data_IF_215023330693
#
_entry.id   IF_215023330693
#
_cell.length_a   1.000
_cell.length_b   1.000
_cell.length_c   1.000
_cell.angle_alpha   90.00
_cell.angle_beta   90.00
_cell.angle_gamma   90.00
#
_symmetry.space_group_name_H-M   'P 1'
#
loop_
_entity.id
_entity.type
_entity.pdbx_description
1 polymer ?
#
# COMPACT_ATOMS: atom_id res chain seq x y z
N UNK A 1 6.35 28.31 31.00
CA UNK A 1 6.91 26.74 30.80
C UNK A 1 6.36 25.72 30.12
N UNK A 2 6.26 25.40 29.28
CA UNK A 2 5.57 24.69 28.12
C UNK A 2 6.45 23.41 27.49
N UNK A 3 6.28 22.42 28.29
CA UNK A 3 7.00 21.25 27.59
C UNK A 3 6.30 20.67 26.37
N UNK A 4 7.24 21.11 25.47
CA UNK A 4 6.62 20.17 24.00
C UNK A 4 7.12 18.73 24.02
N UNK A 5 6.56 18.15 24.31
CA UNK A 5 6.74 16.77 24.24
C UNK A 5 6.11 16.25 22.64
N UNK A 6 7.50 16.22 22.07
CA UNK A 6 7.10 15.61 20.38
C UNK A 6 6.19 14.25 20.33
N UNK A 7 5.23 14.17 20.15
CA UNK A 7 4.47 12.90 19.54
C UNK A 7 5.65 11.90 18.77
N UNK A 8 5.47 10.18 19.48
CA UNK A 8 5.96 9.37 19.00
C UNK A 8 5.93 8.95 17.44
N UNK A 9 4.93 10.29 16.59
CA UNK A 9 5.11 9.92 15.47
C UNK A 9 6.18 10.80 15.19
N UNK A 10 6.58 11.47 15.64
CA UNK A 10 7.89 12.29 14.81
C UNK A 10 9.00 11.98 14.69
N UNK A 11 9.41 10.40 15.75
CA UNK A 11 10.24 9.58 15.74
C UNK A 11 10.80 8.76 14.50
N UNK A 12 10.14 8.42 14.30
CA UNK A 12 9.95 7.17 13.32
C UNK A 12 9.78 7.22 11.74
N UNK A 13 9.89 8.71 11.54
CA UNK A 13 10.61 9.50 10.13
C UNK A 13 11.94 9.32 10.36
N UNK A 14 13.03 9.75 10.86
CA UNK A 14 14.41 9.61 10.52
C UNK A 14 15.31 8.16 10.22
N UNK A 15 14.76 7.26 9.38
CA UNK A 15 15.55 6.15 9.18
C UNK A 15 15.80 6.70 7.92
N UNK A 16 17.28 7.09 7.93
CA UNK A 16 18.48 7.08 6.45
C UNK A 16 17.35 6.62 5.27
N UNK A 17 17.01 6.92 3.96
CA UNK A 17 17.10 5.71 3.11
C UNK A 17 18.48 5.45 2.38
N UNK A 18 18.93 4.57 3.60
CA UNK A 18 19.61 3.67 2.90
C UNK A 18 18.84 2.61 1.64
N UNK A 19 19.60 2.30 0.34
CA UNK A 19 18.73 1.60 -0.51
C UNK A 19 19.29 0.31 -0.07
N UNK A 20 18.65 -0.68 0.85
CA UNK A 20 18.29 -1.62 1.09
C UNK A 20 17.98 -2.36 -0.16
N UNK A 21 19.08 -3.12 -0.80
CA UNK A 21 18.95 -4.25 -1.58
C UNK A 21 17.98 -5.26 -1.18
N UNK A 22 16.78 -5.28 -1.83
CA UNK A 22 15.61 -5.93 -1.51
C UNK A 22 16.01 -6.82 -1.21
N UNK A 23 16.57 -7.72 0.39
CA UNK A 23 17.06 -9.26 0.57
C UNK A 23 15.46 -9.58 0.04
N UNK A 24 16.07 -10.63 -0.05
CA UNK A 24 14.74 -12.41 -0.72
C UNK A 24 14.18 -12.61 0.81
N UNK A 25 13.89 -11.82 0.95
CA UNK A 25 13.22 -12.13 2.23
C UNK A 25 11.86 -12.78 1.75
N UNK A 26 11.20 -13.80 1.96
CA UNK A 26 10.10 -14.13 1.43
C UNK A 26 9.06 -15.11 2.32
N UNK A 27 8.03 -14.46 2.92
CA UNK A 27 7.09 -15.14 3.84
C UNK A 27 6.86 -16.33 3.45
N UNK A 28 6.99 -17.74 3.89
CA UNK A 28 7.11 -18.58 3.50
C UNK A 28 5.59 -19.21 2.99
N UNK A 29 4.53 -19.69 1.88
CA UNK A 29 3.86 -19.90 1.98
C UNK A 29 2.78 -21.07 3.36
N UNK A 30 3.27 -21.94 3.83
CA UNK A 30 3.14 -22.59 4.77
C UNK A 30 2.67 -21.78 6.13
N UNK A 31 3.08 -20.37 6.33
CA UNK A 31 2.86 -19.18 7.28
C UNK A 31 1.92 -18.72 6.74
N UNK A 32 1.24 -18.38 5.88
CA UNK A 32 0.12 -17.17 5.13
C UNK A 32 -1.40 -17.64 5.43
N UNK A 33 -1.54 -18.41 6.25
CA UNK A 33 -2.70 -19.09 7.14
C UNK A 33 -4.10 -18.55 6.04
N UNK A 34 -4.82 -18.20 6.90
CA UNK A 34 -5.88 -17.19 6.38
C UNK A 34 -5.79 -15.75 4.79
N UNK A 35 -4.41 -15.48 5.27
CA UNK A 35 -3.84 -14.53 4.17
C UNK A 35 -3.28 -15.08 3.12
N UNK A 36 -3.44 -16.29 2.76
CA UNK A 36 -2.92 -16.96 1.22
C UNK A 36 -3.61 -16.41 0.29
N UNK A 37 -5.42 -16.42 0.24
CA UNK A 37 -5.76 -15.97 -1.39
C UNK A 37 -5.59 -14.26 -1.25
N UNK A 38 -5.66 -13.71 -0.23
CA UNK A 38 -5.55 -12.21 -0.46
C UNK A 38 -3.96 -11.91 -1.19
N UNK A 39 -3.36 -12.70 -0.73
CA UNK A 39 -1.63 -12.40 -1.06
C UNK A 39 -1.25 -13.22 -2.60
N UNK A 40 -1.92 -13.95 -2.93
CA UNK A 40 -2.18 -14.73 -4.17
C UNK A 40 -2.89 -13.38 -5.21
N UNK A 41 -4.18 -13.09 -4.95
CA UNK A 41 -4.54 -11.82 -5.54
C UNK A 41 -4.35 -10.82 -5.73
N UNK A 42 -3.47 -10.11 -4.91
CA UNK A 42 -2.66 -8.94 -4.77
C UNK A 42 -1.78 -8.91 -5.58
N UNK A 43 -0.69 -9.84 -5.16
CA UNK A 43 0.38 -10.48 -6.20
C UNK A 43 0.20 -10.74 -7.68
N UNK A 44 -1.30 -11.00 -8.28
CA UNK A 44 -1.49 -10.83 -9.66
C UNK A 44 -2.12 -9.49 -9.81
N UNK A 45 -2.80 -8.85 -8.70
CA UNK A 45 -3.25 -7.73 -8.93
C UNK A 45 -2.28 -6.61 -9.55
N UNK A 46 -1.07 -6.73 -9.05
CA UNK A 46 0.10 -5.66 -8.87
C UNK A 46 1.08 -6.53 -10.88
N UNK A 47 0.82 -7.91 -11.04
CA UNK A 47 1.10 -7.99 -11.82
C UNK A 47 -0.03 -7.98 -13.62
N UNK A 48 -0.76 -7.85 -13.15
CA UNK A 48 -1.81 -7.74 -14.22
C UNK A 48 -1.94 -6.45 -14.54
N UNK A 49 -1.75 -5.34 -13.47
CA UNK A 49 -1.80 -4.14 -13.53
C UNK A 49 -0.44 -3.68 -14.51
N UNK A 50 0.50 -3.97 -14.49
CA UNK A 50 1.79 -4.17 -15.01
C UNK A 50 1.72 -4.33 -16.79
N UNK A 51 1.10 -5.57 -16.59
CA UNK A 51 0.88 -5.79 -18.31
C UNK A 51 0.40 -4.67 -19.07
N UNK A 52 -0.58 -4.25 -18.09
CA UNK A 52 -1.73 -2.91 -18.84
C UNK A 52 -0.80 -1.80 -18.69
N UNK A 53 0.56 -1.73 -18.23
CA UNK A 53 1.02 -0.72 -18.35
C UNK A 53 1.02 0.11 -17.32
N UNK A 54 0.24 -0.01 -16.20
CA UNK A 54 -0.45 1.37 -15.46
C UNK A 54 0.83 0.99 -13.81
N UNK A 55 1.77 0.27 -13.88
CA UNK A 55 3.05 0.44 -13.36
C UNK A 55 3.85 1.57 -13.57
N UNK A 56 3.87 2.45 -12.25
CA UNK A 56 4.87 3.12 -13.01
C UNK A 56 6.21 3.08 -12.45
N UNK A 57 7.01 1.72 -12.84
CA UNK A 57 8.03 1.13 -12.47
C UNK A 57 7.78 0.49 -11.18
N UNK A 58 8.59 1.22 -10.05
CA UNK A 58 8.46 1.07 -8.50
C UNK A 58 7.98 2.18 -7.67
N UNK A 59 6.92 3.15 -8.23
CA UNK A 59 6.33 4.19 -7.68
C UNK A 59 4.58 3.43 -8.16
N UNK A 60 4.01 4.05 -7.08
CA UNK A 60 2.41 3.26 -7.57
C UNK A 60 2.43 2.60 -6.00
N UNK A 61 1.17 2.01 -5.53
CA UNK A 61 1.01 1.13 -4.22
C UNK A 61 -0.59 0.68 -4.17
N UNK A 62 -0.74 -0.87 -4.17
CA UNK A 62 -1.69 -1.25 -3.91
C UNK A 62 -1.41 -1.45 -2.55
N UNK A 63 -2.83 -1.88 -1.75
CA UNK A 63 -3.23 -2.61 -0.20
C UNK A 63 -4.47 -3.55 -0.30
N UNK A 64 -4.41 -4.61 0.76
CA UNK A 64 -5.66 -5.05 0.72
C UNK A 64 -5.48 -5.36 2.53
N UNK A 65 -6.79 -5.23 2.94
CA UNK A 65 -6.76 -5.50 4.07
C UNK A 65 -7.15 -7.54 4.12
N UNK A 66 -6.39 -8.18 5.26
CA UNK A 66 -6.67 -10.00 5.36
C UNK A 66 -6.71 -10.35 6.54
N UNK A 67 -6.98 -11.01 6.65
CA UNK A 67 -6.83 -12.31 8.41
C UNK A 67 -5.17 -12.09 8.56
N UNK A 68 -4.75 -11.44 9.52
CA UNK A 68 -3.79 -11.81 10.33
C UNK A 68 -3.15 -13.68 10.05
N UNK A 69 -1.99 -13.84 9.42
CA UNK A 69 -1.82 -15.35 9.60
C UNK A 69 -1.89 -15.98 11.19
N UNK A 70 -1.29 -15.13 12.48
CA UNK A 70 -1.53 -15.68 13.63
C UNK A 70 -2.99 -15.55 14.14
N UNK A 71 -3.73 -15.35 13.61
CA UNK A 71 -5.24 -14.96 14.27
C UNK A 71 -5.43 -13.97 15.03
N UNK A 72 -4.67 -12.78 15.52
CA UNK A 72 -4.74 -11.34 15.57
C UNK A 72 -5.72 -10.61 14.77
N UNK A 73 -6.61 -10.84 14.47
CA UNK A 73 -7.97 -9.93 13.98
C UNK A 73 -7.02 -9.20 11.77
N UNK A 74 -7.61 -8.01 11.16
CA UNK A 74 -7.08 -8.00 10.05
C UNK A 74 -5.84 -6.82 9.99
N UNK A 75 -5.06 -7.05 8.89
CA UNK A 75 -3.96 -5.97 9.08
C UNK A 75 -3.65 -5.91 7.36
N UNK A 76 -3.25 -4.97 7.31
CA UNK A 76 -2.78 -4.46 5.76
C UNK A 76 -1.88 -5.21 5.43
N UNK A 77 -1.98 -6.04 3.95
CA UNK A 77 -0.76 -6.38 3.19
C UNK A 77 -0.97 -5.10 2.12
N UNK A 78 0.95 -5.23 1.59
CA UNK A 78 1.34 -3.89 0.85
C UNK A 78 2.68 -4.95 0.67
N UNK A 79 3.19 -4.66 -0.80
CA UNK A 79 4.36 -4.68 -1.26
C UNK A 79 5.46 -3.98 -0.56
N UNK A 80 6.91 -4.44 -0.81
CA UNK A 80 7.75 -3.77 0.06
C UNK A 80 8.38 -2.82 -0.88
N UNK A 81 8.74 -1.70 -0.69
CA UNK A 81 10.04 -0.85 -0.98
C UNK A 81 10.64 -1.48 -1.81
N UNK A 82 11.17 -0.73 -3.58
CA UNK A 82 11.96 -0.90 -4.24
C UNK A 82 12.09 -1.82 -5.64
N UNK A 83 10.74 -2.88 -5.27
CA UNK A 83 10.76 -3.98 -6.11
C UNK A 83 9.69 -3.50 -7.44
N UNK A 84 10.07 -3.70 -8.58
CA UNK A 84 9.19 -3.50 -10.13
C UNK A 84 8.04 -3.97 -9.64
N UNK A 85 6.75 -3.53 -9.87
CA UNK A 85 5.23 -4.20 -10.24
C UNK A 85 5.45 -5.80 -10.68
N UNK A 86 6.33 -6.39 -11.93
CA UNK A 86 6.45 -7.50 -12.56
C UNK A 86 7.69 -8.26 -11.42
N UNK A 87 7.47 -7.77 -10.45
CA UNK A 87 8.70 -8.51 -9.17
C UNK A 87 7.70 -9.18 -8.02
N UNK A 88 7.17 -8.34 -7.15
CA UNK A 88 6.16 -8.50 -6.76
C UNK A 88 5.66 -9.89 -6.79
N UNK A 89 5.26 -10.84 -6.37
CA UNK A 89 5.40 -12.01 -5.53
C UNK A 89 4.55 -12.27 -4.47
N UNK A 90 3.57 -12.99 -4.13
CA UNK A 90 2.55 -13.31 -2.58
C UNK A 90 3.62 -13.68 -1.53
N UNK A 91 4.61 -13.91 -2.06
CA UNK A 91 6.03 -14.36 -1.12
C UNK A 91 6.30 -13.54 -0.25
N UNK A 92 6.74 -12.21 -1.32
CA UNK A 92 7.37 -11.09 -1.00
C UNK A 92 6.54 -9.55 -0.38
N UNK A 93 4.87 -10.27 -0.12
CA UNK A 93 4.10 -8.79 0.41
C UNK A 93 4.50 -9.03 1.59
N UNK A 94 4.26 -7.99 2.12
CA UNK A 94 4.73 -7.64 3.99
C UNK A 94 3.16 -7.17 4.41
N UNK A 95 2.90 -7.45 5.79
CA UNK A 95 1.66 -7.18 6.31
C UNK A 95 2.07 -5.98 7.76
N UNK A 96 1.47 -4.71 7.17
CA UNK A 96 1.65 -4.25 8.46
C UNK A 96 -0.13 -4.05 9.57
N UNK A 97 0.04 -3.33 10.45
CA UNK A 97 -0.84 -2.84 11.49
C UNK A 97 -0.93 -1.47 11.41
N UNK A 98 -2.38 -1.06 11.75
CA UNK A 98 -2.87 -0.13 11.83
C UNK A 98 -2.05 0.70 12.54
N UNK A 99 -0.79 0.89 13.36
CA UNK A 99 0.44 1.97 13.78
C UNK A 99 1.56 2.05 12.54
N UNK A 100 1.70 1.55 11.27
CA UNK A 100 2.63 1.27 10.49
C UNK A 100 3.69 0.00 11.09
N UNK A 101 3.33 -0.49 12.23
CA UNK A 101 4.21 -1.89 12.55
C UNK A 101 4.34 -2.98 11.27
N UNK A 102 5.44 -3.51 11.41
CA UNK A 102 5.44 -4.89 10.40
C UNK A 102 5.53 -5.95 11.55
N UNK A 103 3.82 -6.80 10.79
CA UNK A 103 3.91 -7.58 11.51
C UNK A 103 3.55 -9.21 10.54
N UNK A 104 4.11 -9.13 9.56
CA UNK A 104 4.46 -10.21 8.73
C UNK A 104 5.36 -9.59 7.62
N UNK A 105 6.64 -10.58 7.78
CA UNK A 105 7.30 -9.77 6.63
C UNK A 105 8.99 -9.73 7.08
N UNK A 106 10.25 -9.71 7.02
CA UNK A 106 11.37 -8.62 7.46
C UNK A 106 12.14 -7.84 6.21
N UNK A 107 11.21 -7.00 5.32
CA UNK A 107 11.48 -5.99 4.56
C UNK A 107 10.66 -4.87 5.04
N UNK A 108 10.81 -3.76 4.76
CA UNK A 108 10.45 -2.56 5.38
C UNK A 108 9.38 -2.27 4.40
N UNK A 109 8.51 -1.83 4.52
CA UNK A 109 6.79 -1.79 3.51
C UNK A 109 7.53 -0.29 2.51
N UNK A 110 6.27 -0.40 1.79
CA UNK A 110 6.19 0.93 0.58
C UNK A 110 5.35 1.72 1.87
N UNK A 111 6.34 3.32 2.48
CA UNK A 111 6.30 3.99 3.27
C UNK A 111 4.99 4.66 2.87
N UNK A 112 4.93 5.23 1.57
CA UNK A 112 4.26 5.96 0.61
C UNK A 112 2.53 5.54 0.45
N UNK A 113 2.66 4.45 0.62
CA UNK A 113 1.32 3.14 0.87
C UNK A 113 0.56 2.98 2.17
N UNK A 114 2.21 2.73 2.99
CA UNK A 114 1.45 3.00 4.62
C UNK A 114 0.70 3.87 5.07
N UNK A 115 1.70 5.49 4.43
CA UNK A 115 0.79 6.57 4.70
C UNK A 115 -0.64 6.84 4.81
N UNK A 116 -0.61 6.73 3.09
CA UNK A 116 -2.11 6.94 2.30
C UNK A 116 -2.49 5.81 2.84
N UNK A 117 -2.80 4.94 2.30
CA UNK A 117 -3.26 3.83 2.71
C UNK A 117 -4.48 3.46 4.53
N UNK A 118 -3.67 3.91 5.18
CA UNK A 118 -3.90 3.74 6.96
C UNK A 118 -4.27 5.08 6.85
N UNK A 119 -4.07 6.50 6.65
CA UNK A 119 -5.05 8.02 6.24
C UNK A 119 -6.66 7.55 5.78
N UNK A 120 -6.47 7.22 4.59
CA UNK A 120 -7.63 6.58 4.50
C UNK A 120 -8.57 5.71 5.07
N UNK A 121 -8.02 3.98 5.68
CA UNK A 121 -8.38 3.41 6.56
C UNK A 121 -9.26 3.97 7.90
N UNK A 122 -8.38 5.02 8.55
CA UNK A 122 -9.03 5.76 9.43
C UNK A 122 -10.08 6.19 9.53
N UNK A 123 -10.30 7.12 8.35
CA UNK A 123 -11.44 7.69 7.89
C UNK A 123 -12.76 6.88 6.95
N UNK A 124 -12.19 5.57 6.85
CA UNK A 124 -12.88 4.75 5.95
C UNK A 124 -12.87 3.23 6.01
N UNK A 125 -13.09 2.77 7.30
CA UNK A 125 -12.64 1.01 7.83
C UNK A 125 -13.52 0.33 6.80
N UNK A 126 -14.34 0.49 6.04
CA UNK A 126 -15.04 -0.65 5.39
C UNK A 126 -13.98 -0.49 3.99
N UNK A 127 -12.96 0.25 3.82
CA UNK A 127 -12.05 0.51 2.67
C UNK A 127 -11.21 -1.00 2.88
N UNK A 128 -11.09 -2.14 1.74
CA UNK A 128 -10.65 -3.46 2.45
C UNK A 128 -9.82 -3.12 1.10
N UNK A 129 -9.45 -2.75 -0.32
CA UNK A 129 -8.73 -2.75 -1.35
C UNK A 129 -8.26 -0.70 -1.55
N UNK A 130 -7.30 -0.83 -1.70
CA UNK A 130 -6.76 1.00 -1.81
C UNK A 130 -5.72 0.01 -3.11
N UNK A 131 -6.21 1.64 -4.09
CA UNK A 131 -5.13 1.36 -5.48
C UNK A 131 -4.68 2.80 -5.30
N UNK A 132 -3.10 3.03 -5.71
CA UNK A 132 -3.22 4.32 -6.08
C UNK A 132 -2.03 4.32 -7.40
N UNK A 133 -2.42 5.13 -8.01
CA UNK A 133 -1.53 5.04 -9.74
C UNK A 133 -1.49 6.05 -9.84
N UNK A 134 -0.56 6.58 -11.06
CA UNK A 134 -0.01 7.78 -11.67
C UNK A 134 -0.29 8.17 -12.68
N UNK A 135 -1.32 7.74 -12.94
CA UNK A 135 -1.39 7.61 -14.72
C UNK A 135 -1.64 8.91 -15.02
N UNK A 136 -1.07 8.94 -16.59
CA UNK A 136 -0.53 10.10 -16.86
C UNK A 136 -1.90 10.90 -17.20
N UNK A 137 -2.68 10.48 -17.94
CA UNK A 137 -3.96 11.03 -18.22
C UNK A 137 -4.60 12.08 -17.07
N UNK A 138 -4.93 10.79 -16.09
CA UNK A 138 -5.67 10.99 -15.44
C UNK A 138 -5.09 12.80 -14.33
N UNK A 139 -3.18 12.14 -14.22
CA UNK A 139 -3.00 13.47 -13.31
C UNK A 139 -2.57 14.90 -13.88
N UNK A 140 -2.82 14.99 -15.98
CA UNK A 140 -3.00 15.75 -16.45
C UNK A 140 -4.39 16.43 -16.37
N UNK A 141 -5.57 15.49 -16.21
CA UNK A 141 -6.82 16.52 -15.99
C UNK A 141 -6.84 17.02 -14.54
N UNK A 142 -6.39 16.17 -13.36
CA UNK A 142 -6.68 16.69 -11.95
C UNK A 142 -5.60 18.38 -12.05
N UNK A 143 -4.14 17.96 -12.68
CA UNK A 143 -3.69 19.42 -12.98
C UNK A 143 -5.15 20.77 -12.97
N UNK A 144 -5.59 20.69 -14.42
CA UNK A 144 -6.41 21.49 -14.64
C UNK A 144 -7.69 21.42 -13.91
N UNK A 145 -8.03 20.75 -12.85
CA UNK A 145 -9.52 20.44 -12.37
C UNK A 145 -10.50 19.99 -12.89
N UNK A 146 -10.04 19.54 -14.35
CA UNK A 146 -11.24 19.43 -15.37
C UNK A 146 -11.86 18.30 -14.96
N UNK A 147 -11.05 17.18 -14.49
CA UNK A 147 -12.64 15.75 -14.51
C UNK A 147 -13.71 15.77 -14.57
N UNK A 148 -13.76 16.81 -13.21
CA UNK A 148 -15.41 17.12 -12.87
C UNK A 148 -16.24 17.47 -14.25
N UNK A 149 -15.73 17.89 -15.03
CA UNK A 149 -16.58 18.81 -16.27
C UNK A 149 -16.41 17.73 -17.31
N UNK A 150 -15.32 17.18 -17.51
CA UNK A 150 -15.50 15.89 -18.67
C UNK A 150 -15.79 14.74 -18.95
N UNK A 151 -16.18 14.09 -17.19
CA UNK A 151 -17.02 12.75 -17.20
C UNK A 151 -18.07 12.75 -16.90
N UNK A 152 -19.29 12.06 -17.44
CA UNK A 152 -20.61 11.59 -16.56
C UNK A 152 -20.66 10.64 -15.58
N UNK A 153 -18.97 10.47 -15.48
CA UNK A 153 -19.06 9.45 -14.34
C UNK A 153 -18.62 10.01 -12.94
N UNK A 154 -17.59 10.85 -13.41
CA UNK A 154 -17.09 11.71 -12.33
C UNK A 154 -18.01 12.66 -11.69
N UNK A 155 -19.48 13.23 -12.20
CA UNK A 155 -20.32 14.00 -11.83
C UNK A 155 -21.10 13.83 -10.30
N UNK A 156 -20.81 12.00 -9.97
CA UNK A 156 -20.97 12.07 -8.61
C UNK A 156 -20.42 11.93 -7.57
N UNK A 157 -19.07 11.93 -7.69
CA UNK A 157 -17.93 12.01 -6.44
C UNK A 157 -17.83 12.78 -5.89
N UNK A 158 -19.11 13.55 -5.63
CA UNK A 158 -19.02 14.52 -4.73
C UNK A 158 -19.63 14.68 -3.23
N UNK A 159 -19.50 13.49 -2.82
CA UNK A 159 -19.87 13.46 -1.17
C UNK A 159 -19.22 12.20 -0.34
N UNK A 160 -17.76 12.48 -0.32
CA UNK A 160 -16.71 11.74 1.01
C UNK A 160 -16.67 12.87 1.64
#
# INVERSE_FOLDING_TARGET
MLSRRASAFGRRLARTFTSASAKPYAVPEGHWGANRAARLELAAAYRGLDQLGLNEGVCNHLSVVAPRADGAGEAMLVFPFGLHWSEVTASNLVMIDPDAGLVEGDTDPEVTASCIHLGIRMVRPEAKVIMHTHQPHVTALEITGALRSLSKKAKGWGKF
#
